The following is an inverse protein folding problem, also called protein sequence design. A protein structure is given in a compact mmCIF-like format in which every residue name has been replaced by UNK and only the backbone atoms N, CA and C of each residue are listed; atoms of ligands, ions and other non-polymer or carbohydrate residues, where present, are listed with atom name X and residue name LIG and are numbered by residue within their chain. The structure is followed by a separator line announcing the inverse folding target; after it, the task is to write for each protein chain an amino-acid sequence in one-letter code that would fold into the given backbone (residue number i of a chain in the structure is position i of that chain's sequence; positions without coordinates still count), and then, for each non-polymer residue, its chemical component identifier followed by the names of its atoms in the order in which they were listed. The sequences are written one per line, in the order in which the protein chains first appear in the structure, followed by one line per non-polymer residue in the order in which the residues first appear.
data_IF_482969934246
#
_entry.id   IF_482969934246
#
_cell.length_a   1.000
_cell.length_b   1.000
_cell.length_c   1.000
_cell.angle_alpha   90.00
_cell.angle_beta   90.00
_cell.angle_gamma   90.00
#
_symmetry.space_group_name_H-M   'P 1'
#
loop_
_entity.id
_entity.type
_entity.pdbx_description
1 polymer ?
#
# COMPACT_ATOMS: atom_id res chain seq x y z
N UNK A 1 -19.67 75.04 14.07
CA UNK A 1 -18.84 74.97 13.67
C UNK A 1 -17.61 74.28 14.65
N UNK A 2 -17.06 73.16 14.03
CA UNK A 2 -16.08 72.33 14.23
C UNK A 2 -16.36 70.99 14.87
N UNK A 3 -16.58 70.27 13.95
CA UNK A 3 -15.80 69.14 13.49
C UNK A 3 -15.59 68.34 14.90
N UNK A 4 -15.87 67.21 14.86
CA UNK A 4 -15.36 65.48 15.78
C UNK A 4 -15.58 64.41 14.67
N UNK A 5 -13.72 64.69 14.43
CA UNK A 5 -13.47 63.26 14.02
C UNK A 5 -14.02 62.46 13.93
N UNK A 6 -14.70 61.44 13.57
CA UNK A 6 -15.34 59.47 13.52
C UNK A 6 -14.23 58.76 12.72
N UNK A 7 -13.15 58.59 13.24
CA UNK A 7 -12.06 57.66 12.89
C UNK A 7 -13.27 56.33 12.35
N UNK A 8 -13.28 56.28 11.15
CA UNK A 8 -13.61 54.87 11.07
C UNK A 8 -12.65 53.28 10.73
N UNK A 9 -12.63 52.89 12.11
CA UNK A 9 -12.15 51.24 11.79
C UNK A 9 -12.62 50.33 11.13
N UNK A 10 -12.12 50.46 9.61
CA UNK A 10 -12.81 49.01 8.90
C UNK A 10 -11.73 48.13 9.45
N UNK A 11 -12.85 47.37 10.22
CA UNK A 11 -12.57 45.70 10.64
C UNK A 11 -12.05 44.87 9.36
N UNK A 12 -11.51 44.66 8.40
CA UNK A 12 -12.09 43.81 7.41
C UNK A 12 -11.31 42.31 8.02
N UNK A 13 -12.61 41.51 8.51
CA UNK A 13 -12.71 40.00 8.93
C UNK A 13 -12.58 39.22 7.61
N UNK A 14 -11.43 38.98 7.18
CA UNK A 14 -11.07 38.05 6.20
C UNK A 14 -11.20 36.58 6.97
N UNK A 15 -12.13 35.80 6.60
CA UNK A 15 -12.41 34.23 7.00
C UNK A 15 -12.19 33.84 5.45
N UNK A 16 -10.54 33.85 5.78
CA UNK A 16 -9.70 32.68 5.11
C UNK A 16 -10.32 31.27 5.93
N UNK A 17 -11.29 30.77 4.58
CA UNK A 17 -11.64 29.47 4.71
C UNK A 17 -10.76 28.63 3.83
N UNK A 18 -9.42 28.44 4.31
CA UNK A 18 -8.52 26.91 3.92
C UNK A 18 -9.11 26.14 3.78
N UNK A 19 -9.93 25.91 2.62
CA UNK A 19 -10.26 24.42 2.11
C UNK A 19 -9.16 23.90 1.67
N UNK A 20 -8.89 22.90 2.33
CA UNK A 20 -7.65 21.90 2.03
C UNK A 20 -8.17 20.86 0.78
N UNK A 21 -8.12 21.57 -0.75
CA UNK A 21 -8.41 20.54 -1.58
C UNK A 21 -7.62 19.44 -1.36
N UNK A 22 -8.34 18.42 -0.91
CA UNK A 22 -7.55 17.17 -1.40
C UNK A 22 -7.60 16.72 -2.67
N UNK A 23 -6.42 16.12 -2.53
CA UNK A 23 -6.32 15.83 -4.29
C UNK A 23 -7.12 14.45 -4.35
N UNK A 24 -7.50 14.25 -5.34
CA UNK A 24 -8.12 12.94 -6.61
C UNK A 24 -7.04 11.82 -6.86
N UNK A 25 -7.37 11.01 -7.06
CA UNK A 25 -6.96 10.05 -7.70
C UNK A 25 -6.45 10.30 -9.61
N UNK A 26 -7.61 10.86 -10.53
CA UNK A 26 -6.53 11.90 -11.47
C UNK A 26 -5.89 13.14 -11.21
N UNK A 27 -5.54 13.33 -10.02
CA UNK A 27 -4.63 14.38 -10.04
C UNK A 27 -3.06 13.96 -9.45
N UNK A 28 -2.84 12.89 -9.47
CA UNK A 28 -2.07 11.61 -9.05
C UNK A 28 -1.01 11.39 -10.29
N UNK A 29 0.32 11.53 -10.06
CA UNK A 29 1.15 11.04 -11.46
C UNK A 29 1.88 9.52 -11.12
N UNK A 30 2.03 8.99 -12.29
CA UNK A 30 2.71 7.76 -11.99
C UNK A 30 2.17 6.73 -10.93
N UNK A 31 0.54 6.76 -11.08
CA UNK A 31 -0.16 5.87 -10.01
C UNK A 31 -0.80 4.90 -10.63
N UNK A 32 -0.58 4.10 -12.06
CA UNK A 32 -1.11 3.13 -12.69
C UNK A 32 0.08 2.39 -13.04
N UNK A 33 1.33 2.30 -12.73
CA UNK A 33 2.28 1.74 -13.04
C UNK A 33 2.71 1.93 -14.71
N UNK A 34 3.09 3.33 -14.89
CA UNK A 34 2.99 3.80 -16.07
C UNK A 34 4.12 3.23 -16.69
N UNK A 35 4.11 2.24 -17.60
CA UNK A 35 5.45 1.52 -18.69
C UNK A 35 5.84 0.11 -18.29
N UNK A 36 4.96 -0.64 -17.11
CA UNK A 36 4.96 -1.69 -17.03
C UNK A 36 4.72 -2.34 -17.89
N UNK A 37 5.20 -3.78 -18.05
CA UNK A 37 5.13 -4.95 -18.97
C UNK A 37 3.66 -5.01 -18.88
N UNK A 38 2.88 -5.68 -20.31
CA UNK A 38 1.51 -6.13 -19.79
C UNK A 38 1.47 -7.07 -19.49
N UNK A 39 0.94 -7.50 -18.40
CA UNK A 39 -0.62 -8.74 -17.94
C UNK A 39 -0.95 -9.08 -18.29
N UNK A 40 -1.06 -10.49 -18.48
CA UNK A 40 -1.97 -11.13 -19.17
C UNK A 40 -3.13 -12.34 -18.16
N UNK A 41 -4.03 -12.06 -18.43
CA UNK A 41 -4.98 -13.19 -17.69
C UNK A 41 -4.75 -14.38 -18.07
N UNK A 42 -5.08 -15.39 -17.72
CA UNK A 42 -4.99 -16.84 -18.05
C UNK A 42 -6.26 -17.67 -16.75
N UNK A 43 -6.82 -19.10 -17.84
CA UNK A 43 -7.24 -19.48 -16.93
C UNK A 43 -7.16 -20.22 -15.67
N UNK A 44 -6.28 -20.65 -16.10
CA UNK A 44 -4.84 -21.39 -14.96
C UNK A 44 -3.21 -20.95 -14.53
N UNK A 45 -2.74 -20.34 -13.90
CA UNK A 45 -1.04 -19.36 -13.76
C UNK A 45 -0.75 -20.88 -14.19
N UNK A 46 0.59 -20.17 -14.69
CA UNK A 46 1.96 -21.21 -14.98
C UNK A 46 2.98 -20.27 -14.49
N UNK A 47 3.79 -20.82 -13.61
CA UNK A 47 5.00 -20.82 -12.95
C UNK A 47 6.31 -20.51 -14.29
N UNK A 48 5.99 -20.74 -15.33
CA UNK A 48 7.03 -20.78 -16.44
C UNK A 48 6.47 -19.51 -16.66
N UNK A 49 5.65 -19.01 -17.09
CA UNK A 49 5.17 -17.30 -17.45
C UNK A 49 5.28 -16.36 -16.48
N UNK A 50 6.12 -15.54 -16.99
CA UNK A 50 6.19 -14.33 -15.76
C UNK A 50 4.37 -13.22 -16.07
N UNK A 51 4.47 -13.29 -14.98
CA UNK A 51 2.56 -12.40 -14.40
C UNK A 51 1.83 -12.84 -15.86
N UNK A 52 1.71 -13.96 -15.41
CA UNK A 52 0.28 -14.32 -15.92
C UNK A 52 -0.59 -14.33 -14.95
N UNK A 53 -2.10 -14.36 -14.73
CA UNK A 53 -2.29 -14.07 -13.39
C UNK A 53 -4.19 -14.81 -13.68
N UNK A 54 -4.73 -15.52 -12.74
CA UNK A 54 -6.03 -15.91 -12.70
C UNK A 54 -6.83 -15.01 -11.60
N UNK A 55 -5.71 -14.66 -10.90
CA UNK A 55 -7.02 -13.87 -9.55
C UNK A 55 -6.81 -12.46 -9.96
N UNK A 56 -7.51 -11.27 -9.55
CA UNK A 56 -7.59 -10.07 -9.38
C UNK A 56 -7.81 -9.74 -8.10
N UNK A 57 -7.27 -8.65 -7.41
CA UNK A 57 -8.00 -7.73 -5.92
C UNK A 57 -7.69 -6.32 -6.40
N UNK A 58 -8.86 -5.80 -7.00
CA UNK A 58 -8.99 -4.59 -7.44
C UNK A 58 -9.00 -3.48 -6.12
N UNK A 59 -8.61 -1.89 -6.76
CA UNK A 59 -8.85 -0.75 -5.97
C UNK A 59 -9.73 -1.09 -4.76
N UNK A 60 -9.43 -0.98 -3.51
CA UNK A 60 -10.47 -0.39 -2.48
C UNK A 60 -10.77 1.01 -2.53
N UNK A 61 -11.77 1.72 -3.05
CA UNK A 61 -12.14 2.59 -3.12
C UNK A 61 -13.18 3.24 -1.97
N UNK A 62 -12.96 2.62 -1.31
CA UNK A 62 -13.87 2.91 -0.11
C UNK A 62 -13.38 4.32 1.12
N UNK A 63 -14.40 5.09 1.50
CA UNK A 63 -13.70 6.32 2.46
C UNK A 63 -13.09 5.27 3.73
N UNK A 64 -11.85 6.30 3.65
CA UNK A 64 -11.02 5.62 5.04
C UNK A 64 -10.04 4.84 4.30
N UNK A 65 -10.39 4.55 3.49
CA UNK A 65 -8.81 3.75 3.19
C UNK A 65 -7.71 4.82 2.60
N UNK A 66 -6.53 4.33 2.71
CA UNK A 66 -5.39 4.94 2.36
C UNK A 66 -3.90 3.89 2.20
N UNK A 67 -4.30 3.59 1.01
CA UNK A 67 -2.70 2.72 0.17
C UNK A 67 -1.11 3.29 0.44
N UNK A 68 -0.75 2.36 1.00
CA UNK A 68 0.93 3.11 0.97
C UNK A 68 1.43 3.26 -0.86
N UNK A 69 2.42 3.88 -0.63
CA UNK A 69 3.16 4.72 -1.92
C UNK A 69 4.11 5.09 -1.82
N UNK A 70 5.04 4.90 -2.87
CA UNK A 70 6.29 5.63 -3.11
C UNK A 70 6.03 6.78 -3.69
N UNK A 71 5.49 7.01 -5.13
CA UNK A 71 5.72 8.52 -5.31
C UNK A 71 4.62 9.10 -5.40
N UNK A 72 3.41 8.94 -5.62
CA UNK A 72 2.08 9.15 -5.49
C UNK A 72 1.75 9.59 -4.18
N UNK A 73 1.25 10.60 -3.18
CA UNK A 73 1.11 10.64 -2.26
C UNK A 73 1.70 11.96 -0.95
N UNK A 74 1.39 11.96 0.46
CA UNK A 74 1.66 13.23 0.81
C UNK A 74 2.11 12.61 2.04
N UNK A 75 2.91 12.64 3.43
CA UNK A 75 3.36 12.14 4.22
C UNK A 75 3.58 13.46 5.47
N UNK A 76 3.20 13.59 6.53
CA UNK A 76 1.80 12.73 7.12
C UNK A 76 0.71 12.36 6.76
N UNK A 77 0.64 13.78 5.95
CA UNK A 77 -1.12 13.63 5.88
C UNK A 77 -1.07 13.20 4.73
N UNK A 78 -1.97 12.01 4.28
CA UNK A 78 -2.73 11.15 2.67
C UNK A 78 -3.10 11.84 2.63
N UNK A 79 -3.17 11.91 1.07
CA UNK A 79 -4.30 11.88 0.13
C UNK A 79 -4.85 10.67 -0.63
N UNK A 80 -5.77 11.08 -1.85
CA UNK A 80 -6.09 10.07 -2.65
C UNK A 80 -4.93 8.81 -3.25
N UNK A 81 -3.70 9.64 -3.64
CA UNK A 81 -2.60 9.16 -4.34
C UNK A 81 -1.62 7.78 -3.55
N UNK A 82 -2.09 7.75 -1.79
CA UNK A 82 -1.46 7.28 -0.73
C UNK A 82 -0.99 7.87 0.40
N UNK A 83 0.02 7.31 0.80
CA UNK A 83 0.96 7.95 1.89
C UNK A 83 2.50 7.37 1.35
N UNK A 84 2.91 8.23 1.22
CA UNK A 84 4.46 7.91 1.25
C UNK A 84 5.75 7.61 1.91
N UNK A 85 6.84 6.46 2.24
CA UNK A 85 7.73 6.84 3.61
C UNK A 85 8.31 8.27 3.85
N UNK A 86 8.46 8.45 5.27
CA UNK A 86 9.30 9.12 5.83
C UNK A 86 10.87 9.19 5.62
N UNK A 87 11.28 8.33 5.61
CA UNK A 87 12.61 7.92 5.22
C UNK A 87 12.73 8.29 3.89
N UNK A 88 14.96 7.73 3.37
CA UNK A 88 15.23 8.88 2.57
C UNK A 88 14.87 7.21 1.30
N UNK A 89 14.31 7.84 0.26
CA UNK A 89 14.32 6.97 -1.17
C UNK A 89 15.26 6.30 -1.18
N UNK A 90 16.44 6.03 -0.75
CA UNK A 90 17.58 5.30 -0.90
C UNK A 90 17.31 3.85 -0.02
N UNK A 91 16.70 4.22 0.97
CA UNK A 91 16.40 2.56 1.70
C UNK A 91 15.45 1.90 0.96
N UNK A 92 14.43 2.82 0.30
CA UNK A 92 13.43 1.48 -0.57
C UNK A 92 13.74 0.72 -1.12
N UNK A 93 14.18 0.77 -1.66
CA UNK A 93 15.05 -0.71 -3.21
C UNK A 93 16.47 -0.83 -2.14
N UNK A 94 16.94 -2.23 -2.65
CA UNK A 94 18.51 -2.55 -2.63
C UNK A 94 19.08 -2.02 -4.08
N UNK A 95 18.24 -2.85 -4.86
CA UNK A 95 18.45 -2.61 -6.31
C UNK A 95 17.16 -2.23 -7.44
N UNK A 96 17.69 -1.82 -8.73
CA UNK A 96 16.80 -1.88 -9.53
C UNK A 96 16.18 -0.29 -9.61
N UNK A 97 16.16 1.06 -8.18
CA UNK A 97 15.99 2.42 -8.17
C UNK A 97 16.63 3.43 -9.74
N UNK A 98 16.40 4.39 -9.31
CA UNK A 98 14.98 4.91 -8.66
C UNK A 98 13.70 4.20 -8.72
N UNK A 99 12.64 4.07 -7.67
CA UNK A 99 11.75 3.85 -7.99
C UNK A 99 10.78 4.85 -8.35
N UNK A 100 10.48 5.27 -9.57
CA UNK A 100 9.47 6.30 -10.17
C UNK A 100 8.28 6.29 -10.12
N UNK A 101 7.39 4.88 -10.09
CA UNK A 101 6.27 4.70 -10.58
C UNK A 101 5.62 3.95 -8.95
N UNK A 102 4.23 4.45 -8.79
CA UNK A 102 3.49 3.48 -8.08
C UNK A 102 2.95 2.43 -8.64
N UNK A 103 2.22 1.53 -8.04
CA UNK A 103 1.51 -0.05 -8.31
C UNK A 103 2.36 -1.12 -9.12
N UNK A 104 3.83 -0.81 -9.12
CA UNK A 104 4.40 -1.51 -10.20
C UNK A 104 5.81 -2.33 -9.08
N UNK A 105 6.44 -3.22 -9.74
CA UNK A 105 7.70 -3.83 -9.58
C UNK A 105 8.80 -3.28 -10.14
N UNK A 106 9.98 -3.55 -9.86
CA UNK A 106 11.25 -2.55 -10.26
C UNK A 106 11.49 -3.78 -11.54
N UNK A 107 10.75 -4.56 -12.03
CA UNK A 107 11.30 -4.92 -13.73
C UNK A 107 12.55 -5.51 -13.87
N UNK A 108 13.65 -4.85 -14.67
CA UNK A 108 14.64 -5.56 -14.96
C UNK A 108 15.54 -4.50 -14.31
N UNK A 109 15.12 -3.89 -13.27
CA UNK A 109 16.12 -2.27 -13.06
C UNK A 109 15.43 -1.43 -13.27
N UNK A 110 16.40 -0.21 -13.44
CA UNK A 110 16.28 0.92 -13.33
C UNK A 110 15.79 1.55 -15.03
N UNK A 111 14.06 2.34 -14.29
CA UNK A 111 13.20 2.76 -15.45
C UNK A 111 12.63 1.23 -15.92
N UNK A 112 12.49 0.27 -15.58
CA UNK A 112 11.95 -0.31 -16.09
C UNK A 112 10.50 -1.03 -15.02
N UNK A 113 9.38 -1.32 -15.24
CA UNK A 113 8.30 -2.01 -14.62
C UNK A 113 7.93 -3.13 -15.03
N UNK A 114 7.28 -3.58 -14.21
CA UNK A 114 5.81 -4.42 -14.21
C UNK A 114 4.64 -4.81 -13.22
N UNK A 115 3.52 -4.64 -13.31
CA UNK A 115 2.63 -5.25 -12.60
C UNK A 115 2.94 -6.00 -11.57
N UNK A 116 2.00 -5.56 -10.12
CA UNK A 116 2.34 -6.63 -9.04
C UNK A 116 1.45 -7.71 -9.32
N UNK A 117 2.22 -8.70 -9.29
CA UNK A 117 1.21 -10.02 -9.49
C UNK A 117 2.13 -11.43 -8.51
N UNK A 118 1.50 -11.65 -7.53
CA UNK A 118 1.85 -12.49 -6.83
C UNK A 118 1.22 -14.13 -6.42
N UNK A 119 1.81 -14.94 -6.83
CA UNK A 119 1.15 -16.18 -6.77
C UNK A 119 -0.09 -16.64 -7.19
N UNK A 120 0.27 -15.68 -8.71
CA UNK A 120 -1.15 -15.92 -9.64
C UNK A 120 -2.03 -14.69 -9.32
N UNK A 121 -2.17 -13.79 -8.60
CA UNK A 121 -2.60 -12.73 -8.02
C UNK A 121 -2.22 -11.36 -8.63
N UNK A 122 -3.18 -10.81 -9.40
CA UNK A 122 -2.90 -9.24 -9.70
C UNK A 122 -3.48 -8.56 -8.95
N UNK A 123 -2.65 -7.48 -8.57
CA UNK A 123 -2.95 -6.35 -7.48
C UNK A 123 -3.05 -5.46 -8.41
N UNK A 124 -4.20 -4.43 -7.79
CA UNK A 124 -4.46 -3.11 -9.02
C UNK A 124 -3.39 -2.27 -7.99
N UNK A 125 -3.21 -2.23 -6.72
CA UNK A 125 -2.82 -1.07 -5.81
C UNK A 125 -1.72 -2.05 -5.13
N UNK A 126 -0.49 -1.70 -4.84
CA UNK A 126 0.71 -1.98 -4.02
C UNK A 126 1.97 -1.27 -4.05
N UNK A 127 3.37 -2.22 -3.55
CA UNK A 127 4.30 -1.73 -2.80
C UNK A 127 5.30 -2.62 -3.82
N UNK A 128 5.87 -2.64 -4.88
CA UNK A 128 7.00 -3.91 -5.47
C UNK A 128 8.57 -2.95 -5.30
N UNK A 129 9.44 -3.65 -4.49
CA UNK A 129 10.48 -3.33 -4.28
C UNK A 129 11.64 -4.10 -4.49
N UNK A 130 12.80 -4.62 -4.18
CA UNK A 130 13.68 -5.52 -4.38
C UNK A 130 14.91 -5.54 -2.95
N UNK A 131 14.97 -6.53 -2.41
CA UNK A 131 15.08 -6.56 -1.30
C UNK A 131 17.11 -6.30 -1.38
N UNK A 132 17.69 -5.44 0.04
CA UNK A 132 17.00 -5.47 0.78
C UNK A 132 15.96 -4.22 1.06
N UNK A 133 15.20 -3.69 1.52
CA UNK A 133 14.21 -2.13 1.73
C UNK A 133 13.37 -2.39 2.37
N UNK A 134 13.90 -0.90 3.02
CA UNK A 134 13.29 -0.49 4.51
C UNK A 134 12.14 0.75 4.26
N UNK A 135 11.56 0.70 4.63
CA UNK A 135 10.14 1.91 4.50
C UNK A 135 9.50 2.28 5.60
N UNK A 136 9.50 3.62 6.05
CA UNK A 136 8.92 4.19 7.15
C UNK A 136 7.84 5.24 6.74
N UNK A 137 6.67 4.44 7.31
CA UNK A 137 5.40 5.47 7.12
C UNK A 137 4.88 6.13 8.17
N UNK A 138 4.80 7.51 8.72
CA UNK A 138 4.30 8.34 9.60
C UNK A 138 2.55 8.14 9.65
N UNK A 139 2.25 7.54 10.88
CA UNK A 139 1.34 7.26 11.03
C UNK A 139 0.11 8.59 11.28
N UNK A 140 0.53 9.68 11.97
CA UNK A 140 0.14 10.53 12.66
C UNK A 140 -0.44 11.69 11.94
N UNK A 141 -0.53 11.54 10.39
CA UNK A 141 -1.63 12.19 10.09
C UNK A 141 -3.04 11.97 9.64
N UNK A 142 -3.63 11.01 10.22
CA UNK A 142 -4.67 10.10 10.53
C UNK A 142 -4.81 9.13 11.89
N UNK A 143 -6.21 9.18 11.81
CA UNK A 143 -6.60 7.95 12.99
C UNK A 143 -6.44 6.29 12.21
N UNK A 144 -5.53 5.90 11.56
CA UNK A 144 -5.31 4.38 10.99
C UNK A 144 -6.02 3.32 12.54
N UNK A 145 -6.39 2.24 12.17
CA UNK A 145 -6.89 1.77 12.83
C UNK A 145 -6.21 -0.09 12.78
N UNK A 146 -6.15 -0.24 11.61
CA UNK A 146 -5.78 -1.26 10.65
C UNK A 146 -4.90 -1.53 9.56
N UNK A 147 -4.02 -2.32 9.40
CA UNK A 147 -3.39 -2.61 8.25
C UNK A 147 -3.54 -3.91 7.65
N UNK A 148 -3.82 -3.72 6.34
CA UNK A 148 -4.18 -4.98 5.83
C UNK A 148 -3.44 -4.83 4.30
N UNK A 149 -3.21 -6.27 3.92
CA UNK A 149 -2.05 -6.26 2.42
C UNK A 149 -1.72 -7.95 2.77
N UNK A 150 -0.73 -8.41 1.34
CA UNK A 150 -0.56 -9.47 1.03
C UNK A 150 1.06 -9.36 0.49
N UNK A 151 2.00 -9.64 1.37
CA UNK A 151 3.13 -10.23 1.27
C UNK A 151 3.35 -11.78 -0.15
N UNK A 152 4.80 -11.04 -0.79
CA UNK A 152 5.56 -12.29 -1.46
C UNK A 152 6.06 -11.97 -2.28
N UNK A 153 6.66 -12.37 -3.31
CA UNK A 153 7.95 -12.58 -4.24
C UNK A 153 6.71 -11.91 -5.36
N UNK A 154 7.77 -11.24 -6.29
CA UNK A 154 6.55 -10.49 -7.56
C UNK A 154 7.16 -12.01 -8.41
N UNK A 155 5.75 -12.29 -9.39
CA UNK A 155 5.87 -13.44 -10.48
C UNK A 155 6.65 -12.86 -11.95
N UNK A 156 7.39 -11.98 -11.35
CA UNK A 156 7.99 -11.53 -12.71
C UNK A 156 9.68 -12.05 -13.37
N UNK A 157 9.50 -12.74 -12.63
CA UNK A 157 11.17 -13.57 -12.49
C UNK A 157 10.94 -14.84 -13.18
N UNK A 158 11.23 -15.31 -13.79
CA UNK A 158 11.68 -16.87 -14.68
C UNK A 158 12.51 -17.74 -13.66
N UNK A 159 11.81 -18.83 -12.97
CA UNK A 159 12.71 -19.48 -11.61
C UNK A 159 13.48 -20.32 -12.66
N UNK A 160 13.65 -20.29 -13.87
CA UNK A 160 14.85 -21.03 -14.39
C UNK A 160 16.14 -20.56 -14.58
N UNK A 161 15.96 -18.80 -14.73
CA UNK A 161 16.68 -17.95 -14.17
C UNK A 161 17.46 -17.77 -13.21
N UNK A 162 16.35 -17.46 -12.06
CA UNK A 162 16.33 -16.90 -10.72
C UNK A 162 16.23 -17.85 -9.37
N UNK A 163 16.34 -19.23 -10.32
CA UNK A 163 16.19 -20.43 -9.36
C UNK A 163 14.92 -20.58 -8.82
N UNK A 164 14.27 -20.02 -7.73
CA UNK A 164 13.08 -20.16 -7.60
C UNK A 164 12.35 -18.55 -7.44
N UNK A 165 13.31 -18.01 -8.25
CA UNK A 165 12.43 -16.17 -8.34
C UNK A 165 12.63 -15.79 -6.74
N UNK A 166 13.73 -15.89 -6.53
CA UNK A 166 14.34 -15.00 -5.43
C UNK A 166 13.32 -15.32 -4.43
N UNK A 167 13.89 -14.99 -3.20
CA UNK A 167 13.72 -15.08 -1.41
C UNK A 167 13.69 -13.86 -0.65
N UNK A 168 12.69 -13.58 0.34
CA UNK A 168 12.82 -12.72 0.92
C UNK A 168 11.42 -13.03 2.33
N UNK A 169 11.64 -12.32 2.95
CA UNK A 169 11.03 -12.00 4.48
C UNK A 169 10.39 -10.80 4.88
N UNK A 170 9.53 -11.05 5.46
CA UNK A 170 8.84 -9.46 5.15
C UNK A 170 8.36 -9.36 6.92
N UNK A 171 9.16 -7.96 7.68
CA UNK A 171 8.91 -7.44 8.93
C UNK A 171 7.91 -6.39 9.05
N UNK A 172 7.15 -6.22 9.79
CA UNK A 172 6.37 -5.24 9.83
C UNK A 172 6.66 -4.83 11.93
N UNK A 173 7.01 -3.28 11.89
CA UNK A 173 7.07 -3.00 13.35
C UNK A 173 5.86 -1.89 13.94
N UNK A 174 5.25 -1.93 14.70
CA UNK A 174 4.45 -0.56 14.67
C UNK A 174 5.33 0.35 15.74
N UNK A 175 5.77 1.30 16.11
CA UNK A 175 6.46 1.89 17.10
C UNK A 175 7.71 1.34 17.29
N UNK A 176 8.78 0.55 16.65
CA UNK A 176 9.58 -0.02 16.89
C UNK A 176 9.51 -1.52 17.67
N UNK A 177 7.88 -1.63 17.53
CA UNK A 177 7.55 -3.37 17.87
C UNK A 177 6.95 -4.36 17.40
N UNK A 178 7.62 -5.00 16.92
CA UNK A 178 7.04 -5.97 15.71
C UNK A 178 6.03 -6.27 15.93
N UNK A 179 5.15 -6.54 14.69
CA UNK A 179 3.50 -6.93 14.90
C UNK A 179 3.31 -8.08 13.56
N UNK A 180 4.34 -8.45 12.89
CA UNK A 180 4.02 -9.39 12.00
C UNK A 180 5.30 -9.91 11.42
N UNK A 181 5.76 -10.84 11.52
CA UNK A 181 6.87 -11.55 10.64
C UNK A 181 6.76 -12.70 10.15
N UNK A 182 6.95 -12.71 8.29
CA UNK A 182 6.73 -14.44 7.91
C UNK A 182 7.84 -15.04 8.16
N UNK A 183 7.46 -16.67 7.87
CA UNK A 183 8.47 -17.25 6.68
C UNK A 183 9.31 -16.51 5.98
N UNK A 184 10.64 -16.86 5.52
CA UNK A 184 11.01 -16.87 4.35
C UNK A 184 9.93 -17.45 2.86
N UNK A 185 9.87 -16.61 1.59
CA UNK A 185 8.99 -16.64 1.01
C UNK A 185 9.54 -16.56 -0.30
N UNK A 186 9.55 -17.58 -1.17
CA UNK A 186 10.51 -18.17 -2.01
C UNK A 186 9.61 -18.08 -3.58
N UNK A 187 9.62 -17.34 -4.68
CA UNK A 187 8.39 -16.84 -5.86
C UNK A 187 7.94 -18.65 -6.31
N UNK A 188 8.49 -19.72 -6.57
CA UNK A 188 8.13 -20.72 -6.94
C UNK A 188 8.59 -21.86 -6.03
N UNK A 189 7.43 -22.96 -5.24
CA UNK A 189 8.14 -24.05 -5.10
C UNK A 189 7.56 -25.48 -5.72
N UNK A 190 8.41 -26.24 -6.33
CA UNK A 190 7.98 -27.59 -7.19
C UNK A 190 8.03 -27.30 -8.25
N UNK A 191 7.95 -25.76 -9.09
CA UNK A 191 7.29 -25.53 -10.08
C UNK A 191 6.54 -24.75 -10.50
N UNK A 192 5.66 -24.16 -9.01
CA UNK A 192 4.23 -23.35 -8.83
C UNK A 192 4.21 -22.34 -8.44
N UNK A 193 4.27 -21.32 -8.49
CA UNK A 193 3.67 -19.89 -7.46
C UNK A 193 3.37 -20.32 -6.56
N UNK A 194 4.66 -19.32 -5.61
CA UNK A 194 3.84 -19.56 -4.50
C UNK A 194 2.97 -18.47 -3.82
N UNK A 195 1.79 -18.56 -3.19
CA UNK A 195 0.93 -17.79 -3.02
C UNK A 195 0.97 -16.66 -1.86
N UNK A 196 0.45 -15.51 -2.23
CA UNK A 196 0.86 -14.66 -1.46
C UNK A 196 0.24 -14.65 -0.44
N UNK A 197 1.31 -14.20 1.02
CA UNK A 197 0.93 -14.41 2.25
C UNK A 197 -0.17 -13.39 2.59
N UNK A 198 -1.81 -13.64 3.06
CA UNK A 198 -2.19 -12.28 3.90
C UNK A 198 -1.74 -11.68 5.26
N UNK A 199 -1.45 -9.95 5.31
CA UNK A 199 -0.92 -9.50 6.45
C UNK A 199 -1.90 -8.76 7.05
N UNK A 200 -2.30 -8.80 8.05
CA UNK A 200 -3.35 -8.23 8.78
C UNK A 200 -2.96 -7.52 10.24
N UNK A 201 -3.48 -6.63 10.69
CA UNK A 201 -3.03 -6.15 12.42
C UNK A 201 -3.30 -5.21 12.75
N UNK A 202 -3.55 -4.79 13.92
CA UNK A 202 -4.17 -3.56 14.45
C UNK A 202 -3.19 -2.10 14.66
N UNK A 203 -3.80 -1.17 14.49
CA UNK A 203 -3.09 -0.35 14.57
C UNK A 203 -3.06 0.47 16.39
N UNK A 204 -2.35 0.25 17.22
CA UNK A 204 -2.50 0.68 18.13
C UNK A 204 -2.76 2.71 18.58
N UNK A 205 -3.55 2.86 19.32
CA UNK A 205 -3.67 4.27 19.12
C UNK A 205 -3.09 5.38 19.31
N UNK A 206 -2.88 6.46 18.50
CA UNK A 206 -1.87 7.11 18.54
C UNK A 206 -0.56 6.81 17.91
N UNK A 207 -0.30 5.38 17.54
CA UNK A 207 0.90 5.27 17.07
C UNK A 207 1.69 6.40 16.01
N UNK A 208 2.75 5.95 15.89
CA UNK A 208 3.33 7.17 14.89
C UNK A 208 4.27 6.68 13.38
N UNK A 209 4.86 5.21 13.85
CA UNK A 209 5.50 4.33 12.66
C UNK A 209 5.08 3.62 12.22
N UNK A 210 5.08 3.12 10.88
CA UNK A 210 4.85 2.21 10.84
C UNK A 210 6.25 1.81 10.14
N UNK A 211 7.14 0.90 10.25
CA UNK A 211 8.16 0.17 9.56
C UNK A 211 7.71 -0.61 8.69
N UNK A 212 8.40 -1.09 7.69
CA UNK A 212 8.06 -2.39 6.98
C UNK A 212 9.60 -2.92 6.15
N UNK A 213 10.38 -4.14 6.68
CA UNK A 213 11.54 -4.79 6.05
C UNK A 213 11.38 -5.44 4.91
N UNK A 214 11.84 -5.37 3.68
CA UNK A 214 11.56 -6.52 3.08
C UNK A 214 13.36 -7.12 2.81
N UNK A 215 13.31 -8.16 3.58
CA UNK A 215 14.82 -9.23 3.61
C UNK A 215 15.02 -9.93 2.36
N UNK A 216 16.13 -10.42 2.59
CA UNK A 216 16.87 -10.98 1.43
C UNK A 216 16.83 -12.45 1.97
N UNK A 217 15.66 -13.01 2.76
CA UNK A 217 15.52 -14.48 3.42
C UNK A 217 16.70 -15.10 3.68
N UNK A 218 17.35 -14.80 3.58
CA UNK A 218 19.53 -15.44 4.14
C UNK A 218 19.77 -16.17 3.06
N UNK A 219 19.56 -16.14 1.74
CA UNK A 219 20.39 -16.41 1.07
C UNK A 219 20.91 -15.22 -0.13
N UNK A 220 20.99 -14.19 0.57
CA UNK A 220 21.67 -12.86 0.14
C UNK A 220 20.62 -11.72 -1.76
N UNK A 221 21.06 -11.15 -1.83
CA UNK A 221 19.76 -10.02 -2.73
C UNK A 221 19.38 -11.10 -4.03
N UNK A 222 19.80 -11.92 -4.55
CA UNK A 222 19.48 -12.45 -5.52
C UNK A 222 18.23 -12.81 -6.27
N UNK A 223 17.92 -11.80 -7.27
CA UNK A 223 16.50 -12.11 -8.26
C UNK A 223 15.32 -11.65 -6.68
N UNK A 224 15.50 -10.90 -5.59
CA UNK A 224 14.66 -10.65 -4.67
C UNK A 224 13.83 -9.82 -5.15
N UNK A 225 12.99 -9.87 -6.12
CA UNK A 225 12.13 -8.67 -6.57
C UNK A 225 10.46 -8.75 -5.25
N UNK A 226 10.47 -7.97 -4.52
CA UNK A 226 9.53 -8.48 -3.24
C UNK A 226 8.70 -7.88 -3.56
N UNK A 227 7.19 -7.59 -3.53
CA UNK A 227 6.13 -6.89 -3.30
C UNK A 227 5.09 -6.86 -2.53
N UNK A 228 3.97 -5.87 -1.65
CA UNK A 228 3.16 -5.66 -1.40
C UNK A 228 1.61 -5.25 -1.93
N UNK A 229 1.22 -6.10 -2.16
CA UNK A 229 -0.46 -6.52 -2.57
C UNK A 229 -1.41 -5.67 -1.76
N UNK A 230 -2.55 -4.95 -2.42
CA UNK A 230 -3.26 -4.39 -1.63
C UNK A 230 -2.68 -3.99 -0.23
N UNK A 231 -1.45 -3.36 -0.27
CA UNK A 231 -0.86 -2.74 0.85
C UNK A 231 -1.56 -1.24 1.52
N UNK A 232 -2.54 -1.49 2.65
CA UNK A 232 -3.49 -0.13 3.00
C UNK A 232 -4.01 -0.28 4.50
N UNK A 233 -4.10 1.04 4.81
CA UNK A 233 -4.41 1.38 6.22
C UNK A 233 -5.71 1.86 6.22
N UNK A 234 -6.25 1.72 7.44
CA UNK A 234 -7.97 1.94 7.80
C UNK A 234 -7.99 2.30 8.50
N UNK A 235 -8.84 3.44 8.56
CA UNK A 235 -9.46 4.26 9.85
C UNK A 235 -11.02 3.96 10.26
N UNK A 236 -11.93 4.32 10.74
CA UNK A 236 -12.94 4.27 11.57
C UNK A 236 -13.98 4.30 10.17
N UNK A 237 -13.47 5.52 9.02
CA UNK A 237 -14.80 5.13 8.09
C UNK A 237 -14.65 3.75 7.04
N UNK A 238 -13.68 3.31 7.26
CA UNK A 238 -13.63 2.02 6.16
C UNK A 238 -13.82 0.72 6.95
N UNK A 239 -13.42 0.80 8.08
CA UNK A 239 -14.18 -0.18 8.67
C UNK A 239 -15.56 -0.15 9.47
N UNK A 240 -16.36 1.15 8.83
CA UNK A 240 -17.62 1.25 9.42
C UNK A 240 -18.27 0.07 8.37
N UNK A 241 -18.88 -0.64 8.98
CA UNK A 241 -20.41 -1.88 8.17
C UNK A 241 -21.04 -0.51 7.48
N UNK A 242 -20.96 -0.70 6.10
CA UNK A 242 -22.25 0.05 5.34
C UNK A 242 -23.81 -0.90 5.81
N UNK A 243 -24.34 -0.14 6.20
CA UNK A 243 -25.80 -0.74 6.68
C UNK A 243 -26.38 -1.05 6.17
N UNK A 244 -26.36 -1.37 4.88
CA UNK A 244 -26.78 -2.45 3.96
C UNK A 244 -26.24 -3.94 4.10
N UNK A 245 -24.96 -4.28 4.69
CA UNK A 245 -25.15 -5.95 5.14
C UNK A 245 -24.91 -5.91 6.34
N UNK A 246 -26.00 -5.18 7.30
CA UNK A 246 -26.45 -5.49 7.80
C UNK A 246 -28.11 -6.22 7.88
N UNK A 247 -27.59 -7.52 7.60
CA UNK A 247 -28.73 -8.64 7.62
C UNK A 247 -29.16 -8.11 9.31
N UNK A 248 -30.50 -7.86 9.61
CA UNK A 248 -31.39 -7.23 10.78
C UNK A 248 -30.86 -9.08 11.92
N UNK A 249 -30.36 -8.90 12.11
CA UNK A 249 -30.03 -9.69 12.97
C UNK A 249 -31.00 -9.49 14.43
N UNK A 250 -32.37 -10.83 14.35
CA UNK A 250 -33.51 -10.79 14.63
C UNK A 250 -33.64 -10.56 16.27
N UNK A 251 -32.14 -9.96 16.90
CA UNK A 251 -32.49 -9.71 18.13
C UNK A 251 -33.03 -8.38 18.38
N UNK A 252 -33.75 -7.29 17.87
CA UNK A 252 -34.03 -6.32 18.37
C UNK A 252 -35.85 -6.15 18.27
N UNK A 253 -36.33 -7.54 17.62
CA UNK A 253 -37.74 -7.60 17.95
C UNK A 253 -38.08 -8.61 19.12
N UNK A 254 -37.19 -8.75 20.14
CA UNK A 254 -37.79 -9.47 21.28
C UNK A 254 -37.64 -9.21 22.98
N UNK A 255 -37.77 -7.65 22.83
CA UNK A 255 -37.80 -6.99 23.81
C UNK A 255 -39.41 -6.14 24.26
N UNK A 256 -40.30 -6.45 23.55
CA UNK A 256 -41.80 -5.70 23.68
C UNK A 256 -43.17 -6.93 23.91
N UNK A 257 -42.22 -8.07 24.34
CA UNK A 257 -43.41 -9.18 24.85
C UNK A 257 -42.28 -9.65 26.01
N UNK A 258 -42.77 -9.42 27.38
CA UNK A 258 -42.42 -9.77 28.55
C UNK A 258 -43.01 -8.55 29.56
#
# INVERSE_FOLDING_TARGET
MKTLNVCALILMLTLGFAFSVHAAKSDCENIDGDGAKPIKEVAKEDAGKQNDYDEVVEEDDRKGVTYLAFIGGSTPKPNKCGLNPKNSEAEWTGWGGPLDVDNATIGEGGGTRNHIVIGGIYFERGIGSHAIATMIYDLGGDNYLKFEGYVGMSDEKDPVECNHGGSSDFIFSVDGKEVFKSDTLQGTDGGKQVEAVKVEFDIPANAKELEIIMGDGGDGIGCDHSAIGDAKLLNAQALAVEPANKLPTIWGHLKDSY
#
